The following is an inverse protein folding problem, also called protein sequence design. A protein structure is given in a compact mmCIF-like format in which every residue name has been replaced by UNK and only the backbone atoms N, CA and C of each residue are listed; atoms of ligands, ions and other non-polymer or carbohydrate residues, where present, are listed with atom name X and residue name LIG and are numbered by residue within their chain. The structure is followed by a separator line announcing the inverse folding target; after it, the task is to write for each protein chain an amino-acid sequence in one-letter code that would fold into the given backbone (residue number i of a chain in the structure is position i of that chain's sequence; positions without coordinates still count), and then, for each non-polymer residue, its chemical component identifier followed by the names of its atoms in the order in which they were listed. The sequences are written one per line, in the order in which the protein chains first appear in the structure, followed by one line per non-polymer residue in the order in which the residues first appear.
data_IF_778268902808
#
_entry.id   IF_778268902808
#
_cell.length_a   1.000
_cell.length_b   1.000
_cell.length_c   1.000
_cell.angle_alpha   90.00
_cell.angle_beta   90.00
_cell.angle_gamma   90.00
#
_symmetry.space_group_name_H-M   'P 1'
#
loop_
_entity.id
_entity.type
_entity.pdbx_description
1 polymer ?
#
# COMPACT_ATOMS: atom_id res chain seq x y z
N UNK A 1 -3.10 -34.62 36.99
CA UNK A 1 -4.46 -33.65 36.57
C UNK A 1 -3.84 -32.15 36.33
N UNK A 2 -3.59 -31.36 37.25
CA UNK A 2 -3.29 -29.92 37.64
C UNK A 2 -1.74 -29.87 36.89
N UNK A 3 -0.73 -30.48 36.32
CA UNK A 3 0.77 -30.70 35.49
C UNK A 3 0.49 -30.46 34.46
N UNK A 4 -0.76 -31.29 33.60
CA UNK A 4 -1.41 -31.01 32.42
C UNK A 4 -1.87 -29.51 32.05
N UNK A 5 -2.46 -29.03 32.88
CA UNK A 5 -3.56 -27.89 33.01
C UNK A 5 -2.32 -26.82 32.74
N UNK A 6 -1.22 -26.62 33.92
CA UNK A 6 -0.28 -26.06 33.65
C UNK A 6 0.36 -26.12 32.55
N UNK A 7 0.79 -27.35 31.54
CA UNK A 7 1.21 -27.10 30.72
C UNK A 7 0.45 -26.56 29.66
N UNK A 8 -0.51 -26.91 29.55
CA UNK A 8 -1.77 -26.25 28.95
C UNK A 8 -1.82 -24.43 28.78
N UNK A 9 -1.73 -23.95 29.59
CA UNK A 9 -1.39 -22.29 30.13
C UNK A 9 -0.53 -22.05 29.87
N UNK A 10 1.05 -22.82 29.56
CA UNK A 10 2.08 -22.48 29.25
C UNK A 10 2.33 -22.42 27.71
N UNK A 11 1.84 -23.06 27.37
CA UNK A 11 1.47 -23.41 25.57
C UNK A 11 0.38 -22.54 25.25
N UNK A 12 -0.42 -21.91 25.49
CA UNK A 12 -1.33 -20.76 25.19
C UNK A 12 -0.79 -19.58 25.26
N UNK A 13 0.13 -19.15 26.62
CA UNK A 13 0.99 -17.70 26.67
C UNK A 13 2.32 -17.93 26.01
N UNK A 14 3.00 -18.84 25.35
CA UNK A 14 3.73 -18.84 24.56
C UNK A 14 3.26 -18.55 23.13
N UNK A 15 2.33 -18.75 23.07
CA UNK A 15 1.35 -18.65 21.44
C UNK A 15 1.07 -17.15 21.11
N UNK A 16 0.59 -16.93 22.35
CA UNK A 16 0.78 -15.32 22.30
C UNK A 16 1.27 -14.26 22.55
N UNK A 17 2.05 -14.65 23.36
CA UNK A 17 3.88 -13.75 22.99
C UNK A 17 3.88 -13.77 21.65
N UNK A 18 4.04 -15.04 20.80
CA UNK A 18 4.84 -15.20 19.66
C UNK A 18 4.22 -14.41 18.70
N UNK A 19 2.89 -13.79 18.66
CA UNK A 19 2.01 -13.22 17.88
C UNK A 19 2.25 -11.48 17.44
N UNK A 20 2.72 -11.29 18.39
CA UNK A 20 3.23 -9.45 18.87
C UNK A 20 4.66 -8.83 18.20
N UNK A 21 5.03 -9.48 17.14
CA UNK A 21 6.27 -8.87 16.35
C UNK A 21 5.81 -8.05 15.15
N UNK A 22 4.44 -7.32 15.61
CA UNK A 22 4.18 -6.98 14.10
C UNK A 22 4.75 -5.21 14.78
N UNK A 23 6.34 -5.22 14.65
CA UNK A 23 6.82 -3.84 14.17
C UNK A 23 6.55 -3.02 12.67
N UNK A 24 5.09 -2.07 13.29
CA UNK A 24 5.35 -1.71 11.56
C UNK A 24 6.52 -0.42 11.64
N UNK A 25 7.26 -0.76 10.64
CA UNK A 25 8.40 0.47 10.30
C UNK A 25 7.90 1.10 9.41
N UNK A 26 7.11 2.26 10.43
CA UNK A 26 7.00 3.60 9.97
C UNK A 26 8.13 4.20 9.88
N UNK A 27 8.69 4.07 8.50
CA UNK A 27 10.25 4.90 8.15
C UNK A 27 8.95 5.60 7.06
N UNK A 28 8.48 6.59 7.91
CA UNK A 28 7.65 8.19 7.09
C UNK A 28 9.72 8.96 6.59
N UNK A 29 9.35 8.38 5.25
CA UNK A 29 10.33 9.32 5.03
C UNK A 29 10.33 10.57 4.78
N UNK A 30 10.50 11.18 5.73
CA UNK A 30 10.89 12.84 6.03
C UNK A 30 11.44 13.53 5.11
N UNK A 31 11.48 12.54 4.09
CA UNK A 31 12.18 13.24 2.48
C UNK A 31 11.30 14.01 1.67
N UNK A 32 11.67 15.42 1.29
CA UNK A 32 10.79 16.10 0.49
C UNK A 32 10.50 15.22 -0.54
N UNK A 33 9.06 14.86 -0.75
CA UNK A 33 9.14 14.34 -1.88
C UNK A 33 9.56 14.72 -3.32
N UNK A 34 10.66 14.59 -3.62
CA UNK A 34 11.27 14.57 -4.64
C UNK A 34 10.59 13.57 -5.29
N UNK A 35 9.51 13.50 -6.43
CA UNK A 35 9.27 12.74 -7.43
C UNK A 35 10.44 12.88 -8.04
N UNK A 36 11.83 11.97 -8.41
CA UNK A 36 12.56 11.33 -9.17
C UNK A 36 11.43 10.73 -10.27
N UNK A 37 11.85 11.58 -11.41
CA UNK A 37 10.50 10.61 -11.90
C UNK A 37 11.60 9.77 -12.90
N UNK A 38 11.96 8.64 -12.05
CA UNK A 38 12.72 7.79 -12.87
C UNK A 38 11.89 6.47 -14.00
N UNK A 39 13.15 7.16 -15.02
CA UNK A 39 12.66 6.23 -16.36
C UNK A 39 12.14 4.92 -16.25
N UNK A 40 12.34 4.56 -15.49
CA UNK A 40 12.01 2.52 -14.92
C UNK A 40 11.12 2.17 -15.06
N UNK A 41 10.23 2.16 -16.25
CA UNK A 41 8.61 2.12 -15.79
C UNK A 41 8.58 0.67 -15.38
N UNK A 42 9.49 -0.10 -15.81
CA UNK A 42 9.26 -1.96 -15.47
C UNK A 42 9.26 -1.44 -13.75
N UNK A 43 9.94 -0.58 -12.81
CA UNK A 43 10.23 -0.75 -11.74
C UNK A 43 8.64 0.00 -10.90
N UNK A 44 8.05 0.76 -11.02
CA UNK A 44 6.41 0.92 -11.33
C UNK A 44 5.69 0.01 -11.82
N UNK A 45 5.57 -1.01 -12.62
CA UNK A 45 4.93 -1.63 -13.06
C UNK A 45 4.66 -3.02 -11.79
N UNK A 46 5.79 -3.16 -11.19
CA UNK A 46 6.16 -4.28 -10.43
C UNK A 46 5.58 -3.47 -8.23
N UNK A 47 6.21 -2.60 -9.17
CA UNK A 47 5.54 -1.94 -7.03
C UNK A 47 4.23 -1.97 -7.26
N UNK A 48 3.52 -1.71 -8.21
CA UNK A 48 1.79 -1.37 -7.72
C UNK A 48 0.79 -2.90 -7.53
N UNK A 49 1.78 -4.17 -8.15
CA UNK A 49 1.20 -5.45 -8.06
C UNK A 49 1.71 -5.88 -6.69
N UNK A 50 2.60 -5.36 -6.53
CA UNK A 50 3.46 -6.00 -5.18
C UNK A 50 3.03 -5.05 -3.73
N UNK A 51 2.56 -4.09 -4.11
CA UNK A 51 1.99 -3.89 -2.72
C UNK A 51 0.68 -4.54 -2.25
N UNK A 52 0.53 -4.30 -0.68
CA UNK A 52 -0.71 -4.69 0.22
C UNK A 52 -1.58 -4.23 -0.35
N UNK A 53 -2.11 -2.97 -0.54
CA UNK A 53 -3.17 -2.32 -1.57
C UNK A 53 -2.62 -1.93 -2.86
N UNK A 54 -2.83 -2.89 -3.71
CA UNK A 54 -2.41 -2.75 -5.05
C UNK A 54 -3.73 -1.65 -5.83
N UNK A 55 -2.84 -1.02 -6.57
CA UNK A 55 -3.50 -0.03 -7.34
C UNK A 55 -3.21 0.04 -9.49
N UNK A 56 -4.40 0.49 -9.90
CA UNK A 56 -4.21 0.78 -11.66
C UNK A 56 -4.56 2.30 -11.31
N UNK A 57 -3.90 2.75 -12.51
CA UNK A 57 -3.74 3.94 -13.03
C UNK A 57 -4.73 3.89 -13.77
N UNK A 58 -5.51 5.20 -14.19
CA UNK A 58 -6.68 6.37 -14.82
C UNK A 58 -5.76 7.26 -15.36
N UNK A 59 -6.03 6.95 -16.61
CA UNK A 59 -5.05 8.26 -17.42
C UNK A 59 -6.31 9.06 -18.09
N UNK A 60 -5.81 10.62 -17.38
CA UNK A 60 -6.91 11.81 -17.17
C UNK A 60 -5.85 12.68 -18.28
N UNK A 61 -6.69 13.00 -19.34
CA UNK A 61 -6.14 13.51 -20.37
C UNK A 61 -7.01 15.64 -20.68
N UNK A 62 -6.21 16.21 -20.59
CA UNK A 62 -6.70 18.09 -20.52
C UNK A 62 -5.87 18.30 -21.83
N UNK A 63 -6.12 18.64 -22.94
CA UNK A 63 -5.37 19.18 -24.33
C UNK A 63 -5.22 20.81 -23.96
N UNK A 64 -5.37 21.26 -22.93
CA UNK A 64 -5.18 22.80 -22.54
C UNK A 64 -4.36 22.60 -21.27
N UNK A 65 -4.08 21.70 -21.10
CA UNK A 65 -3.15 21.41 -19.78
C UNK A 65 -1.46 21.05 -20.26
N UNK A 66 -0.29 21.66 -19.17
CA UNK A 66 0.85 20.91 -19.30
C UNK A 66 0.83 20.62 -17.69
N UNK A 67 1.34 19.30 -17.67
CA UNK A 67 1.47 17.73 -18.62
C UNK A 67 0.03 17.85 -18.95
N UNK A 68 -0.17 17.31 -20.18
CA UNK A 68 -1.33 16.95 -20.79
C UNK A 68 -2.08 15.75 -20.32
N UNK A 69 -1.24 14.88 -20.31
CA UNK A 69 -1.96 13.72 -20.02
C UNK A 69 -1.00 13.43 -18.18
N UNK A 70 -1.99 13.03 -17.29
CA UNK A 70 -1.66 12.37 -15.90
C UNK A 70 -2.67 11.42 -15.31
N UNK A 71 -1.56 10.86 -15.03
CA UNK A 71 -1.67 9.34 -14.90
C UNK A 71 -1.95 9.18 -13.03
N UNK A 72 -3.62 9.09 -13.07
CA UNK A 72 -4.01 9.15 -11.31
C UNK A 72 -4.35 7.25 -10.81
N UNK A 73 -3.54 7.22 -9.65
CA UNK A 73 -3.86 6.43 -8.89
C UNK A 73 -5.19 5.94 -8.65
N UNK A 74 -5.52 5.13 -8.41
CA UNK A 74 -6.95 4.12 -8.21
C UNK A 74 -6.50 3.22 -7.49
N UNK A 75 -6.99 2.52 -5.74
CA UNK A 75 -6.73 1.49 -5.06
C UNK A 75 -7.73 0.48 -6.19
N UNK A 76 -7.34 -0.71 -6.28
CA UNK A 76 -7.96 -1.84 -6.75
C UNK A 76 -8.91 -2.43 -5.90
N UNK A 77 -8.49 -2.37 -4.64
CA UNK A 77 -10.02 -2.88 -3.55
C UNK A 77 -9.31 -1.72 -2.58
N UNK A 78 -10.84 -1.32 -2.63
CA UNK A 78 -12.03 -0.06 -1.01
C UNK A 78 -11.56 -0.99 0.52
N UNK A 79 -11.60 -2.39 0.43
CA UNK A 79 -12.27 -2.88 1.98
C UNK A 79 -11.37 -4.03 2.46
N UNK A 80 -10.23 -4.02 1.68
CA UNK A 80 -9.87 -5.07 1.97
C UNK A 80 -8.23 -4.71 1.68
N UNK A 81 -7.08 -5.41 2.59
CA UNK A 81 -5.80 -5.22 1.58
C UNK A 81 -5.51 -6.87 1.89
N UNK A 82 -4.85 -7.06 0.54
CA UNK A 82 -4.19 -8.94 0.25
C UNK A 82 -2.91 -9.07 0.91
N UNK A 83 -2.31 -10.31 1.52
CA UNK A 83 -1.28 -10.92 1.71
C UNK A 83 -1.45 -12.14 1.15
N UNK A 84 0.12 -12.25 0.32
CA UNK A 84 0.17 -13.27 -0.17
C UNK A 84 1.27 -13.94 0.75
N UNK A 85 0.76 -15.10 1.48
CA UNK A 85 1.51 -15.73 2.36
C UNK A 85 2.06 -17.07 1.45
N UNK A 86 2.89 -17.56 1.03
CA UNK A 86 3.20 -18.32 0.19
C UNK A 86 3.03 -19.72 0.15
N UNK A 87 1.45 -20.11 0.35
CA UNK A 87 0.37 -20.84 0.90
C UNK A 87 -0.87 -20.69 0.83
N UNK A 88 -0.92 -19.12 0.96
CA UNK A 88 -2.52 -18.85 0.90
C UNK A 88 -2.81 -17.31 0.39
N UNK A 89 -3.73 -16.81 -0.13
CA UNK A 89 -3.92 -15.45 0.29
C UNK A 89 -5.45 -15.53 0.87
N UNK A 90 -4.67 -14.22 1.74
CA UNK A 90 -5.95 -13.85 2.97
C UNK A 90 -6.21 -12.51 2.86
N UNK A 91 -7.30 -11.93 2.50
CA UNK A 91 -7.53 -10.85 3.13
C UNK A 91 -7.82 -10.56 4.30
N UNK A 92 -6.75 -9.07 4.99
CA UNK A 92 -7.07 -8.83 5.96
C UNK A 92 -8.22 -7.54 6.45
N UNK A 93 -9.63 -7.99 6.54
CA UNK A 93 -10.94 -7.43 6.69
C UNK A 93 -10.67 -6.33 7.63
N UNK A 94 -9.35 -6.23 8.12
CA UNK A 94 -9.56 -4.91 9.41
C UNK A 94 -8.68 -3.72 8.79
N UNK A 95 -8.19 -4.35 7.42
CA UNK A 95 -7.15 -2.88 6.48
C UNK A 95 -7.91 -2.68 5.41
N UNK A 96 -7.91 -1.80 5.16
CA UNK A 96 -8.35 -0.49 4.02
C UNK A 96 -7.13 -0.39 3.59
N UNK A 97 -7.00 -0.22 1.89
CA UNK A 97 -6.62 0.41 0.89
C UNK A 97 -7.33 2.26 1.16
N UNK A 98 -6.03 2.84 1.54
CA UNK A 98 -6.42 4.26 1.36
C UNK A 98 -5.48 4.75 0.21
N UNK A 99 -6.02 5.94 -0.44
CA UNK A 99 -5.64 6.85 -2.01
C UNK A 99 -4.38 7.87 -1.40
N UNK A 100 -2.80 7.58 -1.55
CA UNK A 100 -2.26 8.63 -1.37
C UNK A 100 -2.41 10.10 -2.20
N UNK A 101 -2.41 11.12 -2.16
CA UNK A 101 -2.36 12.19 -2.52
C UNK A 101 -1.41 13.39 -2.47
N UNK A 102 -0.88 13.58 -3.67
CA UNK A 102 0.03 14.33 -4.37
C UNK A 102 -0.97 16.07 -4.56
N UNK A 103 -0.59 17.36 -4.27
CA UNK A 103 -0.80 18.40 -4.76
C UNK A 103 0.78 18.49 -6.08
N UNK A 104 0.11 19.07 -7.23
CA UNK A 104 1.32 19.31 -8.45
C UNK A 104 1.07 20.58 -9.12
N UNK A 105 1.50 21.51 -9.38
CA UNK A 105 1.26 22.68 -10.13
C UNK A 105 1.37 21.67 -11.57
N UNK A 106 0.43 22.96 -12.48
CA UNK A 106 -0.19 22.55 -13.42
C UNK A 106 -0.45 23.26 -14.35
N UNK A 107 0.13 23.75 -15.55
CA UNK A 107 0.38 25.36 -16.46
C UNK A 107 -1.27 24.89 -16.87
N UNK A 108 -1.68 25.85 -17.33
CA UNK A 108 -3.06 26.08 -18.12
C UNK A 108 -3.51 26.93 -19.36
N UNK A 109 -3.53 26.46 -20.48
CA UNK A 109 -3.23 27.66 -21.68
C UNK A 109 -4.98 28.12 -21.73
N UNK A 110 -4.64 29.83 -21.35
CA UNK A 110 -6.13 30.62 -21.40
C UNK A 110 -6.64 29.95 -23.10
N UNK A 111 -8.03 30.55 -22.81
CA UNK A 111 -8.86 30.74 -24.13
C UNK A 111 -8.65 32.50 -24.63
N UNK A 112 -8.00 32.92 -25.35
CA UNK A 112 -8.03 34.00 -26.06
C UNK A 112 -9.39 34.46 -26.57
#
# INVERSE_FOLDING_TARGET
HFIFQFIQILCITMLIVSTCNCNPVINIIKGNLSLELSQDYNSELLLKERSLAPWTYEKKQDNERVPQVIYEAQCSTSHHCTIRSKNKTSSLYSLESVPIKAKIPVLRKKSS
#
